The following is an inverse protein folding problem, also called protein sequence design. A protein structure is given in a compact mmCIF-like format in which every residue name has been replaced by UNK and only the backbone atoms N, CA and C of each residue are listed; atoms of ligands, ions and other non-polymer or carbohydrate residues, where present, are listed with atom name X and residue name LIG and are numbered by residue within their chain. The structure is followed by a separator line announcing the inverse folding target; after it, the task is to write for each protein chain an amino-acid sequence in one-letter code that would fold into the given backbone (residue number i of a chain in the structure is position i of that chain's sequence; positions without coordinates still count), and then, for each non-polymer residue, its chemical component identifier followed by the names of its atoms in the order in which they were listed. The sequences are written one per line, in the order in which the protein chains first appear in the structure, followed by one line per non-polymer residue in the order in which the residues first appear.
data_IF_800469041199
#
_entry.id   IF_800469041199
#
_cell.length_a   1.000
_cell.length_b   1.000
_cell.length_c   1.000
_cell.angle_alpha   90.00
_cell.angle_beta   90.00
_cell.angle_gamma   90.00
#
_symmetry.space_group_name_H-M   'P 1'
#
loop_
_entity.id
_entity.type
_entity.pdbx_description
1 polymer ?
#
# COMPACT_ATOMS: atom_id res chain seq x y z
N UNK A 1 -25.63 54.79 -65.84
CA UNK A 1 -26.26 53.67 -65.29
C UNK A 1 -25.33 53.09 -64.64
N UNK A 2 -24.64 53.33 -62.71
CA UNK A 2 -24.15 52.62 -62.31
C UNK A 2 -25.02 51.82 -61.18
N UNK A 3 -24.62 50.02 -61.50
CA UNK A 3 -25.08 49.68 -61.16
C UNK A 3 -23.92 49.47 -59.48
N UNK A 4 -24.67 49.47 -58.15
CA UNK A 4 -23.84 49.42 -57.15
C UNK A 4 -24.29 47.79 -56.76
N UNK A 5 -23.72 47.29 -56.32
CA UNK A 5 -23.41 45.63 -55.70
C UNK A 5 -23.19 45.89 -54.04
N UNK A 6 -23.91 45.48 -53.16
CA UNK A 6 -23.56 45.49 -51.90
C UNK A 6 -23.26 43.98 -51.84
N UNK A 7 -22.04 44.06 -50.85
CA UNK A 7 -21.67 42.49 -50.58
C UNK A 7 -22.18 42.92 -49.19
N UNK A 8 -22.74 41.74 -48.60
CA UNK A 8 -23.27 40.81 -47.57
C UNK A 8 -22.43 40.48 -46.55
N UNK A 9 -21.53 40.61 -45.71
CA UNK A 9 -20.67 39.99 -44.97
C UNK A 9 -21.28 39.27 -44.03
N UNK A 10 -21.23 38.21 -44.02
CA UNK A 10 -21.67 37.20 -43.09
C UNK A 10 -20.63 36.75 -42.03
N UNK A 11 -20.69 37.28 -40.80
CA UNK A 11 -19.80 37.45 -39.64
C UNK A 11 -20.40 35.71 -38.94
N UNK A 12 -19.53 34.77 -39.59
CA UNK A 12 -19.93 33.42 -38.60
C UNK A 12 -19.36 34.01 -37.12
N UNK A 13 -20.02 33.60 -36.33
CA UNK A 13 -19.05 33.77 -34.63
C UNK A 13 -19.17 32.09 -34.78
N UNK A 14 -17.81 32.06 -34.46
CA UNK A 14 -17.55 30.47 -34.31
C UNK A 14 -18.01 30.41 -32.33
N UNK A 15 -18.97 29.67 -31.80
CA UNK A 15 -18.79 29.44 -30.59
C UNK A 15 -17.87 28.53 -30.74
N UNK A 16 -16.44 28.43 -30.35
CA UNK A 16 -15.56 27.74 -29.24
C UNK A 16 -16.36 26.97 -27.78
N UNK A 17 -17.08 26.37 -28.04
CA UNK A 17 -17.82 25.15 -27.05
C UNK A 17 -16.16 24.60 -26.09
N UNK A 18 -15.41 25.44 -25.33
CA UNK A 18 -14.47 25.11 -24.39
C UNK A 18 -15.18 24.06 -24.13
N UNK A 19 -14.30 22.92 -24.34
CA UNK A 19 -14.98 21.33 -23.70
C UNK A 19 -14.47 21.69 -21.89
N UNK A 20 -15.56 21.92 -21.43
CA UNK A 20 -15.63 21.99 -19.58
C UNK A 20 -15.09 20.64 -19.31
N UNK A 21 -14.14 20.43 -18.92
CA UNK A 21 -13.77 19.17 -17.83
C UNK A 21 -14.97 19.10 -17.07
N UNK A 22 -15.60 18.03 -16.98
CA UNK A 22 -17.00 17.78 -15.96
C UNK A 22 -16.92 16.61 -15.51
N UNK A 23 -17.44 16.23 -14.14
CA UNK A 23 -18.08 15.06 -13.74
C UNK A 23 -18.92 14.11 -14.29
N UNK A 24 -18.45 13.06 -15.02
CA UNK A 24 -19.16 12.31 -16.04
C UNK A 24 -20.46 12.14 -16.12
N UNK A 25 -20.96 11.32 -15.15
CA UNK A 25 -22.51 11.32 -14.59
C UNK A 25 -22.73 11.92 -13.42
N UNK A 26 -22.04 12.63 -12.99
CA UNK A 26 -22.14 14.42 -11.79
C UNK A 26 -21.84 13.43 -10.62
N UNK A 27 -21.70 12.12 -10.25
CA UNK A 27 -20.77 11.55 -8.89
C UNK A 27 -19.90 11.03 -9.11
N UNK A 28 -18.56 11.34 -8.56
CA UNK A 28 -17.59 10.11 -8.25
C UNK A 28 -17.63 9.01 -7.31
N UNK A 29 -17.40 8.22 -7.90
CA UNK A 29 -17.07 6.98 -7.39
C UNK A 29 -16.13 5.95 -7.15
N UNK A 30 -16.02 6.17 -6.21
CA UNK A 30 -14.49 5.15 -5.85
C UNK A 30 -14.65 3.78 -4.88
N UNK A 31 -14.27 2.60 -5.68
CA UNK A 31 -14.44 1.58 -5.12
C UNK A 31 -13.09 0.70 -4.03
N UNK A 32 -13.75 0.78 -2.64
CA UNK A 32 -12.61 0.05 -1.78
C UNK A 32 -12.85 -1.70 -2.07
N UNK A 33 -11.47 -2.38 -2.86
CA UNK A 33 -11.89 -3.40 -2.99
C UNK A 33 -10.65 -4.05 -2.19
N UNK A 34 -10.61 -5.47 -1.45
CA UNK A 34 -10.24 -5.16 -0.12
C UNK A 34 -10.40 -6.98 0.38
N UNK A 35 -9.50 -7.16 1.42
CA UNK A 35 -9.48 -8.51 1.81
C UNK A 35 -10.15 -8.51 3.71
N UNK A 36 -11.67 -8.47 2.89
CA UNK A 36 -12.66 -8.08 3.94
C UNK A 36 -12.68 -9.91 4.94
N UNK A 37 -12.70 -10.55 5.02
CA UNK A 37 -12.64 -11.76 5.42
C UNK A 37 -11.52 -13.11 5.76
N UNK A 38 -10.35 -13.19 4.83
CA UNK A 38 -9.32 -13.62 5.13
C UNK A 38 -8.30 -13.08 5.38
N UNK A 39 -7.07 -13.18 5.22
CA UNK A 39 -5.77 -13.25 6.18
C UNK A 39 -4.99 -11.96 6.30
N UNK A 40 -5.61 -11.30 5.55
CA UNK A 40 -5.12 -9.46 5.43
C UNK A 40 -6.52 -8.54 5.81
N UNK A 41 -7.97 -9.24 6.60
CA UNK A 41 -8.70 -8.13 6.98
C UNK A 41 -8.70 -7.57 8.06
N UNK A 42 -7.27 -7.77 8.96
CA UNK A 42 -7.39 -6.85 10.02
C UNK A 42 -6.10 -5.62 9.47
N UNK A 43 -5.23 -5.98 8.31
CA UNK A 43 -4.66 -4.75 8.37
C UNK A 43 -5.39 -3.91 7.60
N UNK A 44 -6.48 -4.03 6.43
CA UNK A 44 -6.99 -3.50 5.47
C UNK A 44 -8.74 -3.78 5.65
N UNK A 45 -9.69 -4.34 4.84
CA UNK A 45 -10.63 -4.66 5.32
C UNK A 45 -11.97 -3.66 5.73
N UNK A 46 -12.52 -3.58 6.83
CA UNK A 46 -13.48 -3.13 7.19
C UNK A 46 -12.68 -1.10 7.39
N UNK A 47 -11.44 -1.41 8.16
CA UNK A 47 -10.89 -0.29 8.03
C UNK A 47 -10.46 0.58 6.82
N UNK A 48 -9.99 -0.22 6.06
CA UNK A 48 -10.07 0.42 4.51
C UNK A 48 -11.37 1.49 4.35
N UNK A 49 -12.32 0.90 4.42
CA UNK A 49 -13.83 1.39 4.37
C UNK A 49 -13.79 2.75 4.71
N UNK A 50 -13.85 2.33 6.06
CA UNK A 50 -14.03 3.83 7.12
C UNK A 50 -12.66 4.43 7.11
N UNK A 51 -11.54 4.52 6.41
CA UNK A 51 -10.81 5.36 6.16
C UNK A 51 -10.94 6.26 4.78
N UNK A 52 -11.45 5.36 3.51
CA UNK A 52 -12.16 5.93 2.68
C UNK A 52 -13.05 7.00 3.13
N UNK A 53 -14.21 6.83 4.24
CA UNK A 53 -15.38 7.37 4.53
C UNK A 53 -14.67 9.13 5.10
N UNK A 54 -13.74 8.57 5.51
CA UNK A 54 -13.00 9.73 6.48
C UNK A 54 -12.68 10.61 5.18
N UNK A 55 -11.82 10.16 4.36
CA UNK A 55 -11.49 10.84 3.37
C UNK A 55 -12.15 11.90 2.56
N UNK A 56 -13.64 11.28 2.24
CA UNK A 56 -14.00 11.82 1.89
C UNK A 56 -15.06 12.96 2.67
N UNK A 57 -15.56 12.61 4.20
CA UNK A 57 -15.77 13.43 4.62
C UNK A 57 -14.92 15.00 4.93
N UNK A 58 -13.62 14.63 5.00
CA UNK A 58 -12.81 15.66 5.00
C UNK A 58 -12.51 16.63 3.48
N UNK A 59 -12.48 16.06 2.61
CA UNK A 59 -12.30 16.54 1.14
C UNK A 59 -13.81 17.61 0.89
N UNK A 60 -15.05 17.05 1.52
CA UNK A 60 -15.89 17.29 1.45
C UNK A 60 -15.99 19.11 2.26
N UNK A 61 -15.73 18.58 3.07
CA UNK A 61 -15.33 20.01 3.99
C UNK A 61 -14.54 20.95 3.40
N UNK A 62 -13.56 20.99 2.32
CA UNK A 62 -12.71 21.25 2.18
C UNK A 62 -12.76 21.50 0.42
N UNK A 63 -11.90 20.62 0.15
CA UNK A 63 -11.30 21.24 -1.71
C UNK A 63 -12.66 20.50 -2.34
N UNK A 64 -13.19 19.62 -1.97
CA UNK A 64 -14.98 18.63 -2.90
C UNK A 64 -15.78 19.64 -2.51
N UNK A 65 -15.87 20.35 -2.08
CA UNK A 65 -17.20 21.36 -1.59
C UNK A 65 -18.51 21.19 -2.34
N UNK A 66 -19.29 20.87 -2.35
CA UNK A 66 -20.70 20.73 -3.36
C UNK A 66 -20.43 19.32 -4.42
N UNK A 67 -19.43 19.00 -4.74
CA UNK A 67 -19.30 17.51 -4.99
C UNK A 67 -20.28 16.20 -4.52
N UNK A 68 -20.59 15.46 -5.40
CA UNK A 68 -21.03 14.05 -5.32
C UNK A 68 -20.30 13.47 -5.05
N UNK A 69 -20.35 12.55 -4.11
CA UNK A 69 -19.02 11.19 -4.11
C UNK A 69 -19.77 9.81 -3.09
N UNK A 70 -19.85 9.00 -3.99
CA UNK A 70 -19.89 7.14 -3.34
C UNK A 70 -18.78 6.69 -3.07
N UNK A 71 -18.75 5.89 -2.29
CA UNK A 71 -17.71 4.48 -1.75
C UNK A 71 -18.35 3.48 -1.84
N UNK A 72 -18.08 2.73 -2.83
CA UNK A 72 -18.25 0.99 -3.27
C UNK A 72 -17.48 0.52 -2.12
N UNK A 73 -17.61 -1.10 -2.12
CA UNK A 73 -17.19 -1.59 -1.43
C UNK A 73 -17.17 -2.94 -1.49
N UNK A 74 -16.11 -4.28 -1.63
CA UNK A 74 -16.42 -5.50 -1.98
C UNK A 74 -15.35 -6.13 -1.52
N UNK A 75 -15.34 -7.54 -1.09
CA UNK A 75 -14.54 -8.68 -0.70
C UNK A 75 -13.82 -9.62 -2.19
N UNK A 76 -12.74 -9.25 -2.42
CA UNK A 76 -12.10 -9.94 -3.45
C UNK A 76 -11.40 -11.32 -3.24
N UNK A 77 -12.00 -11.80 -1.52
CA UNK A 77 -11.37 -13.03 -1.09
C UNK A 77 -10.32 -13.43 -1.54
N UNK A 78 -9.39 -12.91 -1.88
CA UNK A 78 -7.89 -13.11 -2.06
C UNK A 78 -7.64 -13.49 -3.08
N UNK A 79 -8.66 -13.85 -4.40
CA UNK A 79 -8.29 -14.18 -5.88
C UNK A 79 -8.47 -13.28 -6.86
N UNK A 80 -7.50 -13.17 -7.99
CA UNK A 80 -6.86 -12.11 -8.67
C UNK A 80 -8.32 -12.66 -9.84
N UNK A 81 -8.83 -13.38 -9.91
CA UNK A 81 -10.33 -13.63 -10.89
C UNK A 81 -11.63 -12.63 -10.01
N UNK A 82 -11.83 -13.06 -9.42
CA UNK A 82 -12.68 -12.32 -8.50
C UNK A 82 -12.80 -10.94 -8.79
N UNK A 83 -11.26 -10.60 -8.01
CA UNK A 83 -11.05 -9.01 -7.97
C UNK A 83 -11.21 -8.42 -9.77
N UNK A 84 -10.61 -9.48 -11.02
CA UNK A 84 -10.65 -8.85 -12.52
C UNK A 84 -12.27 -8.69 -12.42
N UNK A 85 -13.02 -9.67 -11.95
CA UNK A 85 -14.42 -9.68 -12.09
C UNK A 85 -15.39 -8.80 -11.92
N UNK A 86 -15.04 -8.30 -10.06
CA UNK A 86 -15.79 -6.93 -9.88
C UNK A 86 -15.28 -6.01 -10.11
N UNK A 87 -14.28 -5.66 -10.23
CA UNK A 87 -13.62 -4.44 -11.34
C UNK A 87 -14.21 -4.13 -12.44
N UNK A 88 -14.15 -4.86 -13.46
CA UNK A 88 -15.07 -5.15 -14.51
C UNK A 88 -16.44 -4.69 -14.40
N UNK A 89 -17.30 -4.95 -13.59
CA UNK A 89 -18.46 -5.33 -12.96
C UNK A 89 -18.54 -3.78 -12.72
N UNK A 90 -17.66 -3.28 -11.99
CA UNK A 90 -17.73 -1.82 -11.38
C UNK A 90 -17.44 -0.96 -12.18
N UNK A 91 -16.35 -0.84 -13.72
CA UNK A 91 -16.44 -0.34 -14.55
C UNK A 91 -17.14 0.06 -15.46
N UNK A 92 -17.88 -1.09 -15.79
CA UNK A 92 -18.87 -1.03 -16.93
C UNK A 92 -20.50 -0.72 -16.57
N UNK A 93 -20.35 -1.44 -15.29
CA UNK A 93 -22.18 -1.26 -14.91
C UNK A 93 -22.27 -0.08 -14.45
N UNK A 94 -21.69 0.36 -12.87
CA UNK A 94 -21.35 0.86 -11.92
C UNK A 94 -20.89 2.08 -11.91
N UNK A 95 -19.96 2.72 -12.65
CA UNK A 95 -18.95 3.54 -12.83
C UNK A 95 -18.46 4.25 -12.84
N UNK A 96 -17.74 2.89 -11.72
CA UNK A 96 -16.74 3.64 -10.65
C UNK A 96 -15.62 3.85 -11.15
N UNK A 97 -14.62 5.35 -10.80
CA UNK A 97 -13.88 6.14 -11.74
C UNK A 97 -12.26 5.57 -11.07
N UNK A 98 -12.41 5.51 -9.96
CA UNK A 98 -10.94 4.53 -9.43
C UNK A 98 -11.44 3.56 -8.20
N UNK A 99 -10.33 2.42 -8.35
CA UNK A 99 -10.16 1.50 -7.43
C UNK A 99 -9.26 1.61 -6.36
N UNK A 100 -9.17 1.25 -4.85
CA UNK A 100 -8.25 1.42 -3.83
C UNK A 100 -7.90 0.08 -2.60
N UNK A 101 -7.22 0.14 -2.27
CA UNK A 101 -6.42 -0.73 -1.63
C UNK A 101 -5.94 -1.96 -1.80
N UNK A 102 -6.75 -3.08 -2.60
CA UNK A 102 -6.40 -4.14 -3.25
C UNK A 102 -5.17 -5.11 -2.50
N UNK A 103 -5.82 -5.03 -1.48
CA UNK A 103 -5.01 -5.94 -0.11
C UNK A 103 -3.88 -7.26 -0.74
N UNK A 104 -4.22 -7.68 -1.71
CA UNK A 104 -3.23 -9.01 -2.36
C UNK A 104 -2.41 -8.76 -3.84
N UNK A 105 -1.16 -8.69 -3.43
CA UNK A 105 -0.52 -8.58 -5.26
C UNK A 105 -0.93 -9.31 -6.58
N UNK A 106 -1.09 -10.32 -6.04
CA UNK A 106 -2.14 -10.99 -7.35
C UNK A 106 -3.02 -10.09 -7.65
N UNK A 107 -3.78 -9.95 -6.69
CA UNK A 107 -5.20 -9.15 -7.18
C UNK A 107 -4.63 -8.15 -8.07
N UNK A 108 -3.53 -7.21 -7.22
CA UNK A 108 -3.16 -5.74 -7.67
C UNK A 108 -3.33 -6.04 -8.48
N UNK A 109 -1.66 -6.95 -9.33
CA UNK A 109 -1.96 -6.77 -10.64
C UNK A 109 -2.21 -6.95 -11.39
N UNK A 110 -3.60 -8.12 -11.50
CA UNK A 110 -5.04 -8.25 -12.68
C UNK A 110 -5.38 -6.87 -12.23
N UNK A 111 -6.48 -6.38 -11.56
CA UNK A 111 -6.59 -5.12 -11.32
C UNK A 111 -5.95 -4.04 -12.03
N UNK A 112 -4.62 -3.49 -11.94
CA UNK A 112 -3.79 -2.74 -12.71
C UNK A 112 -3.63 -2.89 -14.20
N UNK A 113 -3.78 -3.89 -14.79
CA UNK A 113 -3.85 -4.26 -16.27
C UNK A 113 -5.21 -3.78 -16.48
N UNK A 114 -6.31 -4.30 -15.98
CA UNK A 114 -8.17 -3.49 -16.29
C UNK A 114 -7.89 -2.12 -16.06
N UNK A 115 -7.64 -1.90 -15.24
CA UNK A 115 -7.87 -0.29 -14.84
C UNK A 115 -6.95 0.33 -16.44
N UNK A 116 -5.62 -0.36 -16.23
CA UNK A 116 -5.06 0.26 -17.55
C UNK A 116 -5.61 0.59 -19.18
N UNK A 117 -6.35 -0.84 -19.38
CA UNK A 117 -6.76 -1.00 -20.62
C UNK A 117 -8.25 -0.36 -20.75
N UNK A 118 -8.94 0.01 -19.56
CA UNK A 118 -10.53 0.18 -19.45
C UNK A 118 -10.26 1.88 -18.99
N UNK A 119 -9.14 2.44 -18.82
CA UNK A 119 -9.06 4.11 -18.63
C UNK A 119 -9.52 4.99 -16.86
N UNK A 120 -9.49 3.52 -15.95
CA UNK A 120 -9.52 3.80 -14.46
C UNK A 120 -8.41 4.27 -13.44
N UNK A 121 -8.28 4.58 -12.52
CA UNK A 121 -7.50 5.07 -11.55
C UNK A 121 -7.45 3.86 -10.95
N UNK A 122 -6.69 3.42 -10.50
CA UNK A 122 -6.11 2.28 -9.54
C UNK A 122 -4.96 3.13 -8.38
N UNK A 123 -5.13 2.62 -7.29
CA UNK A 123 -4.37 2.86 -6.24
C UNK A 123 -3.94 2.01 -4.76
N UNK A 124 -2.89 1.41 -4.78
CA UNK A 124 -2.43 0.69 -4.15
C UNK A 124 -2.17 0.73 -2.41
N UNK A 125 -2.65 0.27 -1.32
CA UNK A 125 -2.10 1.21 -0.11
C UNK A 125 -2.05 -0.51 0.25
N UNK A 126 -2.60 -1.45 0.13
CA UNK A 126 -2.26 -2.89 0.71
C UNK A 126 -1.41 -3.91 0.22
N UNK A 127 -1.39 -3.78 -1.30
CA UNK A 127 -0.47 -4.91 -2.16
C UNK A 127 1.42 -4.48 -1.88
N UNK A 128 2.29 -5.27 -1.74
CA UNK A 128 3.45 -4.73 -1.24
C UNK A 128 4.31 -5.05 -3.03
N UNK A 129 4.54 -5.45 -3.66
CA UNK A 129 4.81 -6.19 -5.09
C UNK A 129 5.68 -5.07 -5.22
N UNK A 130 6.82 -5.00 -5.82
CA UNK A 130 7.41 -3.74 -6.20
C UNK A 130 7.42 -3.88 -7.82
N UNK A 131 6.55 -4.97 -8.45
CA UNK A 131 6.20 -5.12 -9.37
C UNK A 131 5.27 -4.03 -10.01
N UNK A 132 4.14 -3.73 -9.26
CA UNK A 132 3.22 -1.90 -9.30
C UNK A 132 3.96 -0.83 -9.97
N UNK A 133 5.13 -0.57 -9.91
CA UNK A 133 5.88 0.26 -10.16
C UNK A 133 7.19 0.20 -10.87
N UNK A 134 7.50 -1.20 -11.07
CA UNK A 134 8.61 -1.63 -12.10
C UNK A 134 8.09 -2.12 -13.44
N UNK A 135 8.28 -3.37 -13.31
CA UNK A 135 8.10 -4.02 -14.79
C UNK A 135 6.35 -4.70 -15.36
N UNK A 136 5.84 -3.91 -14.38
CA UNK A 136 4.20 -4.06 -14.45
C UNK A 136 3.64 -2.58 -14.05
N UNK A 137 4.30 -1.12 -14.53
CA UNK A 137 3.78 0.52 -14.00
C UNK A 137 3.13 0.41 -14.84
N UNK A 138 1.74 1.45 -14.78
CA UNK A 138 0.46 1.95 -15.34
C UNK A 138 0.51 3.18 -15.16
N UNK A 139 0.55 4.18 -16.42
CA UNK A 139 0.09 5.02 -16.04
C UNK A 139 -0.88 5.71 -14.88
N UNK A 140 -1.69 4.85 -14.99
CA UNK A 140 -3.47 5.05 -14.07
C UNK A 140 -2.65 4.48 -12.61
N UNK A 141 -1.69 3.62 -12.47
CA UNK A 141 -1.51 2.97 -11.18
C UNK A 141 -0.60 4.16 -10.82
N UNK A 142 -0.78 3.85 -8.88
CA UNK A 142 -0.42 4.55 -7.65
C UNK A 142 0.27 3.79 -6.68
N UNK A 143 1.13 3.74 -6.18
CA UNK A 143 1.55 2.86 -5.31
C UNK A 143 1.46 3.50 -3.85
N UNK A 144 1.03 3.40 -2.76
CA UNK A 144 1.22 3.96 -1.15
C UNK A 144 2.02 3.56 -0.53
N UNK A 145 2.24 3.84 0.50
CA UNK A 145 2.38 3.48 1.99
C UNK A 145 4.03 2.47 1.58
N UNK A 146 3.80 1.53 1.15
CA UNK A 146 4.89 0.58 1.32
C UNK A 146 5.16 -0.59 -0.15
N UNK A 147 6.11 -1.13 0.01
CA UNK A 147 6.48 -1.75 -1.38
C UNK A 147 7.46 -2.94 -0.79
N UNK A 148 7.78 -4.25 -1.27
CA UNK A 148 8.56 -5.10 -0.44
C UNK A 148 9.92 -4.74 -0.12
N UNK A 149 10.29 -3.91 -1.46
CA UNK A 149 11.68 -3.11 -0.95
C UNK A 149 12.19 -2.75 -0.20
N UNK A 150 11.11 -1.50 0.41
CA UNK A 150 10.65 -0.89 1.49
C UNK A 150 10.90 -1.48 2.69
N UNK A 151 10.58 -2.56 2.84
CA UNK A 151 10.27 -3.63 3.80
C UNK A 151 11.23 -4.32 4.11
N UNK A 152 12.37 -4.48 2.84
CA UNK A 152 13.21 -5.20 2.96
C UNK A 152 14.41 -4.67 3.39
N UNK A 153 14.43 -3.62 2.78
CA UNK A 153 15.92 -2.25 3.05
C UNK A 153 15.88 -2.16 4.61
N UNK A 154 14.55 -2.13 5.34
CA UNK A 154 14.69 -1.51 6.58
C UNK A 154 15.38 -3.12 7.61
N UNK A 155 14.95 -4.30 7.81
CA UNK A 155 15.23 -5.14 7.95
C UNK A 155 16.13 -6.34 8.03
N UNK A 156 16.06 -6.52 6.46
CA UNK A 156 17.08 -7.59 6.11
C UNK A 156 18.66 -6.49 5.61
N UNK A 157 18.71 -5.48 5.50
CA UNK A 157 19.77 -4.30 5.75
C UNK A 157 20.51 -4.39 7.10
N UNK A 158 19.72 -3.90 8.07
CA UNK A 158 19.88 -3.53 9.79
C UNK A 158 20.51 -5.37 10.17
N UNK A 159 20.02 -6.26 9.80
CA UNK A 159 20.53 -7.72 10.11
C UNK A 159 21.67 -7.91 9.75
N UNK A 160 21.96 -7.75 8.57
CA UNK A 160 23.10 -8.32 7.71
C UNK A 160 24.00 -7.20 8.08
N UNK A 161 24.32 -5.94 8.47
CA UNK A 161 25.09 -5.24 8.93
C UNK A 161 25.76 -5.49 10.35
N UNK A 162 24.77 -5.77 11.05
CA UNK A 162 24.95 -6.28 12.51
C UNK A 162 25.78 -8.05 12.24
N UNK A 163 25.82 -8.34 11.28
CA UNK A 163 27.16 -9.68 11.28
C UNK A 163 26.19 -10.81 10.84
N UNK A 164 24.93 -11.10 11.13
CA UNK A 164 23.69 -11.83 10.32
C UNK A 164 23.72 -12.44 9.28
N UNK A 165 24.89 -12.87 8.41
CA UNK A 165 24.80 -13.07 7.54
C UNK A 165 24.61 -13.81 6.28
N UNK A 166 24.19 -15.27 7.18
CA UNK A 166 23.20 -16.16 6.39
C UNK A 166 21.94 -16.27 6.78
N UNK A 167 20.89 -16.11 5.26
CA UNK A 167 19.74 -16.35 5.36
C UNK A 167 18.70 -17.56 4.50
N UNK A 168 17.85 -17.86 5.40
CA UNK A 168 17.06 -19.01 4.87
C UNK A 168 15.16 -18.21 5.14
N UNK A 169 14.71 -18.52 3.66
CA UNK A 169 13.00 -17.42 3.51
C UNK A 169 12.16 -19.01 4.00
N UNK A 170 11.08 -18.43 4.62
CA UNK A 170 10.03 -19.04 4.89
C UNK A 170 9.29 -18.00 3.77
N UNK A 171 8.57 -18.50 2.65
CA UNK A 171 8.09 -17.77 1.76
C UNK A 171 6.91 -17.76 1.45
N UNK A 172 5.50 -17.51 1.29
CA UNK A 172 3.83 -17.35 0.51
C UNK A 172 4.39 -17.37 -0.67
N UNK A 173 3.72 -18.57 -0.81
CA UNK A 173 3.51 -18.98 -2.67
C UNK A 173 2.80 -18.08 -3.45
N UNK A 174 3.17 -17.17 -4.06
CA UNK A 174 2.54 -16.12 -4.71
C UNK A 174 3.01 -14.86 -4.96
N UNK A 175 2.95 -13.86 -5.80
CA UNK A 175 3.23 -12.74 -6.61
C UNK A 175 4.14 -11.89 -5.69
N UNK A 176 4.06 -11.70 -4.31
CA UNK A 176 3.63 -10.77 -2.94
C UNK A 176 5.32 -11.74 -2.44
N UNK A 177 4.96 -12.84 -1.75
CA UNK A 177 5.80 -13.83 -0.78
C UNK A 177 7.38 -13.66 -2.01
N UNK A 178 6.95 -13.73 -3.28
CA UNK A 178 8.26 -13.70 -4.48
C UNK A 178 8.92 -12.27 -4.35
N UNK A 179 8.13 -11.67 -4.31
CA UNK A 179 8.80 -10.23 -4.79
C UNK A 179 9.20 -9.41 -3.21
N UNK A 180 9.17 -10.01 -2.34
CA UNK A 180 9.85 -9.66 -0.67
C UNK A 180 11.13 -10.91 -0.78
N UNK A 181 11.16 -11.74 -1.02
CA UNK A 181 12.21 -12.79 -0.69
C UNK A 181 13.12 -11.89 -1.40
N UNK A 182 12.68 -11.70 -3.22
CA UNK A 182 13.68 -11.70 -4.06
C UNK A 182 13.95 -9.85 -3.61
N UNK A 183 13.56 -9.07 -2.91
CA UNK A 183 13.96 -7.84 -3.00
C UNK A 183 14.81 -7.97 -1.28
N UNK A 184 14.58 -8.75 -0.55
CA UNK A 184 15.37 -9.29 0.59
C UNK A 184 16.20 -9.87 0.37
N UNK A 185 16.78 -11.02 -0.53
CA UNK A 185 17.80 -11.05 -1.01
C UNK A 185 18.85 -10.37 -1.68
N UNK A 186 18.47 -9.55 -2.53
CA UNK A 186 19.08 -8.54 -3.07
C UNK A 186 19.34 -7.68 -2.15
N UNK A 187 18.76 -7.08 -1.17
CA UNK A 187 19.47 -6.30 -0.29
C UNK A 187 20.68 -7.13 0.35
N UNK A 188 20.03 -8.49 1.33
CA UNK A 188 21.26 -9.45 1.96
C UNK A 188 22.91 -9.44 0.99
N UNK A 189 22.74 -9.51 -0.43
CA UNK A 189 23.89 -9.63 -1.06
C UNK A 189 24.19 -8.35 -0.81
N UNK A 190 23.47 -7.26 -1.61
CA UNK A 190 24.29 -6.15 -1.86
C UNK A 190 25.06 -5.52 0.11
N UNK A 191 24.41 -6.31 1.28
CA UNK A 191 25.24 -5.57 2.34
C UNK A 191 26.59 -6.94 2.53
N UNK A 192 26.66 -7.68 1.66
CA UNK A 192 27.96 -9.12 2.10
C UNK A 192 27.26 -9.94 2.62
N UNK A 193 25.99 -10.19 2.71
CA UNK A 193 25.00 -12.21 2.94
C UNK A 193 25.01 -12.57 2.08
N UNK A 194 24.39 -13.76 1.88
CA UNK A 194 24.50 -15.24 1.41
C UNK A 194 22.70 -15.73 1.88
N UNK A 195 22.36 -15.94 0.59
CA UNK A 195 21.24 -16.29 0.98
C UNK A 195 20.89 -18.23 0.69
N UNK A 196 20.85 -19.11 1.73
CA UNK A 196 21.32 -20.44 1.52
C UNK A 196 20.20 -21.32 1.52
N UNK A 197 19.01 -20.35 1.17
CA UNK A 197 17.72 -21.50 0.54
C UNK A 197 16.50 -20.68 1.44
N UNK A 198 15.55 -21.24 0.72
CA UNK A 198 14.06 -20.82 1.02
C UNK A 198 13.11 -22.12 0.70
N UNK A 199 11.66 -21.69 1.59
CA UNK A 199 10.55 -23.17 1.30
C UNK A 199 9.32 -22.08 1.12
N UNK A 200 8.50 -22.63 0.28
CA UNK A 200 7.76 -21.80 -0.06
C UNK A 200 6.22 -22.60 1.15
N UNK A 201 5.28 -21.87 1.38
CA UNK A 201 3.86 -22.30 1.94
C UNK A 201 2.40 -21.48 1.01
N UNK A 202 1.54 -21.76 1.13
CA UNK A 202 0.30 -21.47 0.39
C UNK A 202 -0.15 -20.52 0.98
N UNK A 203 -0.97 -19.63 0.66
CA UNK A 203 -1.06 -18.48 1.50
C UNK A 203 -2.47 -19.19 2.39
N UNK A 204 -2.49 -18.39 3.59
CA UNK A 204 -3.36 -18.69 4.49
C UNK A 204 -2.94 -20.14 5.09
N UNK A 205 -1.91 -20.64 5.16
CA UNK A 205 -1.75 -21.89 5.62
C UNK A 205 -1.85 -21.98 7.25
N UNK A 206 -2.77 -22.84 7.48
CA UNK A 206 -2.57 -22.97 9.52
C UNK A 206 -1.52 -23.82 9.96
N UNK A 207 -0.61 -24.55 9.48
CA UNK A 207 0.58 -25.58 9.97
C UNK A 207 1.96 -24.82 9.63
N UNK A 208 2.85 -24.49 10.03
CA UNK A 208 4.34 -23.85 9.85
C UNK A 208 4.88 -24.40 10.08
N UNK A 209 4.82 -26.01 10.67
CA UNK A 209 5.88 -26.83 11.48
C UNK A 209 6.59 -27.09 10.40
N UNK A 210 6.14 -27.76 9.51
CA UNK A 210 7.23 -28.42 8.26
C UNK A 210 8.14 -27.73 8.01
N UNK A 211 7.50 -26.23 7.96
CA UNK A 211 8.50 -25.11 6.96
C UNK A 211 9.52 -24.23 7.73
N UNK A 212 9.33 -24.35 9.13
CA UNK A 212 9.59 -23.60 10.34
C UNK A 212 11.15 -24.74 10.48
N UNK A 213 10.75 -26.32 10.50
CA UNK A 213 11.65 -27.46 10.65
C UNK A 213 13.11 -27.47 9.55
N UNK A 214 11.98 -27.08 8.40
CA UNK A 214 13.05 -27.02 7.63
C UNK A 214 14.14 -25.42 7.07
N UNK A 215 13.49 -24.41 7.66
CA UNK A 215 14.47 -23.58 8.17
C UNK A 215 15.29 -23.39 9.06
N UNK A 216 15.06 -24.47 10.15
CA UNK A 216 15.89 -24.26 11.45
C UNK A 216 17.19 -25.80 10.90
N UNK A 217 16.51 -26.08 10.07
CA UNK A 217 17.77 -27.34 9.61
C UNK A 217 19.04 -26.54 8.69
N UNK A 218 18.11 -25.60 8.45
CA UNK A 218 19.26 -24.77 7.13
C UNK A 218 20.48 -24.09 7.58
N UNK A 219 20.62 -23.81 9.28
CA UNK A 219 21.32 -23.44 10.30
C UNK A 219 21.65 -21.88 9.75
N UNK A 220 20.85 -21.17 8.84
CA UNK A 220 21.00 -19.95 8.57
C UNK A 220 20.73 -18.97 10.02
N UNK A 221 21.91 -18.05 9.75
CA UNK A 221 21.99 -17.39 11.08
C UNK A 221 20.42 -16.15 10.85
N UNK A 222 19.66 -15.68 10.06
CA UNK A 222 18.35 -15.45 9.75
C UNK A 222 17.25 -16.67 8.86
N UNK A 223 16.51 -16.72 9.41
CA UNK A 223 14.87 -17.35 8.97
C UNK A 223 14.15 -15.95 8.88
N UNK A 224 14.43 -15.92 7.79
CA UNK A 224 13.67 -14.55 6.97
C UNK A 224 11.84 -14.52 6.64
N UNK A 225 11.23 -14.29 7.03
CA UNK A 225 9.55 -14.69 6.97
C UNK A 225 8.97 -13.92 5.86
N UNK A 226 9.03 -14.21 4.63
CA UNK A 226 8.85 -13.36 3.39
C UNK A 226 7.33 -13.69 3.54
N UNK A 227 6.47 -13.39 4.29
CA UNK A 227 4.86 -12.91 4.19
C UNK A 227 4.52 -12.20 5.48
N UNK A 228 3.44 -12.00 5.44
CA UNK A 228 2.36 -10.88 5.96
C UNK A 228 0.98 -11.48 6.96
N UNK A 229 0.01 -10.28 7.60
CA UNK A 229 -1.01 -10.53 7.90
C UNK A 229 -1.01 -11.93 9.17
N UNK A 230 -2.26 -12.72 8.75
CA UNK A 230 -2.02 -13.71 9.56
C UNK A 230 -1.41 -15.01 9.62
N UNK A 231 -0.77 -14.71 8.08
CA UNK A 231 0.56 -15.98 8.03
C UNK A 231 1.55 -15.97 8.88
N UNK A 232 1.98 -14.32 9.22
CA UNK A 232 3.00 -13.93 9.80
C UNK A 232 2.85 -14.14 11.40
N UNK A 233 2.21 -13.96 11.91
CA UNK A 233 1.25 -14.62 13.39
C UNK A 233 1.29 -15.98 13.43
N UNK A 234 0.61 -16.47 12.81
CA UNK A 234 0.49 -17.91 12.97
C UNK A 234 2.00 -18.28 12.89
N UNK A 235 3.29 -18.41 11.93
CA UNK A 235 4.25 -18.70 11.72
C UNK A 235 5.34 -18.17 12.87
N UNK A 236 5.42 -16.75 13.53
CA UNK A 236 5.54 -16.15 14.69
C UNK A 236 5.11 -17.44 16.13
N UNK A 237 4.60 -17.26 16.01
CA UNK A 237 3.53 -18.06 17.14
C UNK A 237 3.80 -19.18 17.39
N UNK A 238 4.09 -20.19 16.06
CA UNK A 238 4.84 -21.89 15.99
C UNK A 238 6.06 -21.82 16.31
N UNK A 239 6.91 -20.90 15.94
CA UNK A 239 8.07 -20.61 15.75
C UNK A 239 8.42 -20.77 17.44
N UNK A 240 7.74 -19.61 17.90
CA UNK A 240 8.42 -19.70 19.49
C UNK A 240 7.88 -21.15 20.39
N UNK A 241 7.20 -21.59 20.51
CA UNK A 241 6.74 -23.01 20.37
C UNK A 241 7.26 -24.04 20.20
N UNK A 242 7.88 -23.90 18.88
CA UNK A 242 9.50 -25.06 18.81
C UNK A 242 10.78 -24.48 19.37
N UNK A 243 10.74 -23.15 19.98
CA UNK A 243 11.37 -21.91 20.45
C UNK A 243 13.01 -21.80 18.88
N UNK A 244 12.47 -21.53 17.54
CA UNK A 244 13.40 -21.82 16.74
C UNK A 244 13.56 -19.99 16.50
N UNK A 245 14.35 -19.93 16.08
CA UNK A 245 14.40 -17.97 16.04
C UNK A 245 14.69 -17.70 17.23
N UNK A 246 14.52 -18.01 18.28
CA UNK A 246 15.10 -17.72 19.87
C UNK A 246 16.54 -17.85 20.54
N UNK A 247 17.47 -18.45 19.57
CA UNK A 247 18.50 -18.57 20.07
C UNK A 247 19.54 -17.42 19.77
N UNK A 248 21.18 -17.82 20.12
CA UNK A 248 21.67 -16.90 19.97
C UNK A 248 22.72 -17.08 18.54
N UNK A 249 22.23 -18.44 17.89
CA UNK A 249 22.83 -19.02 16.53
C UNK A 249 22.04 -18.33 15.51
N UNK A 250 20.49 -18.28 15.71
CA UNK A 250 19.52 -18.29 15.00
C UNK A 250 18.39 -17.55 15.20
N UNK A 251 18.15 -16.50 14.32
CA UNK A 251 16.75 -15.49 15.11
C UNK A 251 15.97 -15.30 13.65
N UNK A 252 14.77 -15.49 13.79
CA UNK A 252 13.31 -15.03 13.17
C UNK A 252 13.56 -13.45 12.94
N UNK A 253 13.45 -13.27 11.68
CA UNK A 253 13.12 -12.10 11.28
C UNK A 253 11.76 -12.23 10.54
N UNK A 254 10.31 -11.13 10.92
CA UNK A 254 9.56 -11.20 10.27
C UNK A 254 9.62 -9.62 9.20
N UNK A 255 9.57 -9.95 8.06
CA UNK A 255 10.11 -8.65 6.66
C UNK A 255 8.47 -7.89 6.80
N UNK A 256 7.35 -8.21 6.61
CA UNK A 256 6.68 -7.45 6.83
C UNK A 256 5.53 -7.79 8.19
N UNK A 257 5.35 -6.98 8.96
CA UNK A 257 4.49 -6.78 10.09
C UNK A 257 3.54 -5.27 10.24
N UNK A 258 2.21 -5.37 10.49
CA UNK A 258 1.24 -4.30 10.72
C UNK A 258 1.03 -4.37 12.15
N UNK A 259 0.71 -3.34 12.62
CA UNK A 259 -0.12 -3.44 14.14
C UNK A 259 -0.80 -3.86 14.82
N UNK A 260 -1.72 -4.39 13.57
CA UNK A 260 -2.64 -5.52 14.02
C UNK A 260 -1.81 -6.70 14.14
N UNK A 261 -0.93 -7.00 13.40
CA UNK A 261 -0.13 -8.04 13.75
C UNK A 261 0.40 -8.13 15.01
N UNK A 262 1.05 -7.13 15.42
CA UNK A 262 0.92 -7.25 17.02
C UNK A 262 0.12 -7.27 18.31
N UNK A 263 -0.37 -6.74 17.72
CA UNK A 263 -2.15 -6.56 18.30
C UNK A 263 -2.62 -8.38 18.63
N UNK A 264 -2.46 -9.24 17.42
CA UNK A 264 -2.88 -10.71 17.45
C UNK A 264 -2.12 -11.23 17.96
N UNK A 265 -0.59 -10.87 18.41
CA UNK A 265 0.29 -11.42 18.88
C UNK A 265 0.39 -11.45 20.16
N UNK A 266 -0.09 -10.35 20.63
CA UNK A 266 0.02 -9.62 21.98
C UNK A 266 1.87 -9.28 22.06
N UNK A 267 2.17 -8.07 23.33
CA UNK A 267 3.41 -8.00 23.43
C UNK A 267 4.61 -8.65 23.93
N UNK A 268 3.96 -9.84 24.73
CA UNK A 268 4.97 -10.63 25.31
C UNK A 268 5.78 -12.21 24.36
N UNK A 269 4.62 -12.12 22.64
CA UNK A 269 4.98 -13.19 21.46
C UNK A 269 5.74 -11.67 21.12
N UNK A 270 5.86 -10.62 20.61
CA UNK A 270 6.34 -9.49 19.34
C UNK A 270 7.25 -8.72 19.84
N UNK A 271 7.46 -8.40 21.31
CA UNK A 271 8.53 -7.71 22.17
C UNK A 271 10.05 -7.76 20.94
N UNK A 272 10.52 -6.90 20.68
CA UNK A 272 11.51 -6.66 20.49
C UNK A 272 11.43 -6.75 18.79
N UNK A 273 10.26 -7.61 18.49
CA UNK A 273 10.64 -7.32 16.71
C UNK A 273 10.96 -5.81 16.09
N UNK A 274 11.61 -5.85 15.18
CA UNK A 274 11.74 -4.46 14.42
C UNK A 274 11.93 -4.64 12.67
N UNK A 275 11.03 -3.55 12.17
CA UNK A 275 10.27 -3.99 10.80
C UNK A 275 10.37 -2.20 10.81
N UNK A 276 10.21 -1.92 9.44
CA UNK A 276 9.71 -0.81 8.68
C UNK A 276 8.08 -0.60 8.44
N UNK A 277 7.91 0.37 8.81
CA UNK A 277 6.45 1.20 9.02
C UNK A 277 6.05 2.45 8.23
N UNK A 278 5.60 2.55 7.53
CA UNK A 278 4.85 4.14 6.93
C UNK A 278 4.19 4.58 7.37
N UNK A 279 3.40 4.56 8.71
CA UNK A 279 2.63 5.55 9.36
C UNK A 279 2.46 4.65 11.08
N UNK A 280 2.72 5.38 11.99
CA UNK A 280 2.55 5.06 13.23
C UNK A 280 1.53 6.40 13.89
N UNK A 281 0.28 5.55 14.82
CA UNK A 281 -0.79 6.35 15.32
C UNK A 281 -0.61 7.51 16.57
N UNK A 282 0.72 6.83 17.08
CA UNK A 282 0.94 8.05 18.02
C UNK A 282 2.58 8.78 17.40
N UNK A 283 2.68 8.86 16.72
CA UNK A 283 4.28 9.64 15.73
C UNK A 283 3.94 11.18 16.28
N UNK A 284 2.88 11.82 16.03
CA UNK A 284 2.87 13.19 15.98
C UNK A 284 1.23 13.18 16.45
N UNK A 285 1.11 14.75 17.06
CA UNK A 285 -0.16 14.98 16.92
C UNK A 285 -1.69 15.04 16.15
N UNK A 286 -1.00 15.10 14.77
CA UNK A 286 -1.44 14.99 13.87
C UNK A 286 -1.91 13.78 13.24
N UNK A 287 -0.97 12.69 13.46
CA UNK A 287 -1.85 10.76 13.83
C UNK A 287 -2.45 10.78 14.73
N UNK A 288 -2.66 11.07 16.06
CA UNK A 288 -3.17 11.56 17.40
C UNK A 288 -4.67 11.37 16.50
N UNK A 289 -4.44 12.72 16.15
CA UNK A 289 -5.99 13.02 15.89
C UNK A 289 -6.77 12.28 14.66
N UNK A 290 -6.05 11.74 13.78
CA UNK A 290 -6.64 11.18 12.87
C UNK A 290 -6.68 9.40 13.50
N UNK A 291 -6.00 9.04 13.92
CA UNK A 291 -6.31 8.02 14.82
C UNK A 291 -7.09 7.83 15.81
N UNK A 292 -7.21 9.12 16.57
CA UNK A 292 -8.42 9.01 17.29
C UNK A 292 -10.04 9.06 16.71
N UNK A 293 -9.85 9.56 15.30
CA UNK A 293 -11.60 9.57 14.53
C UNK A 293 -11.53 8.46 14.28
N UNK A 294 -10.73 7.66 13.75
CA UNK A 294 -10.53 6.62 13.06
C UNK A 294 -11.15 5.25 14.00
N UNK A 295 -10.55 5.06 15.58
CA UNK A 295 -10.85 4.38 16.20
C UNK A 295 -12.37 4.42 16.97
N UNK A 296 -13.03 5.70 16.97
CA UNK A 296 -14.05 5.76 17.00
C UNK A 296 -15.16 5.50 16.17
N UNK A 297 -14.74 4.95 14.44
CA UNK A 297 -15.21 4.48 13.49
C UNK A 297 -14.98 3.27 13.17
N UNK A 298 -13.99 2.55 13.67
CA UNK A 298 -13.34 1.51 13.40
C UNK A 298 -13.65 0.40 15.15
N UNK A 299 -14.20 0.08 15.88
CA UNK A 299 -14.75 -0.56 17.34
C UNK A 299 -13.62 -0.56 18.05
N UNK A 300 -12.82 0.46 17.86
CA UNK A 300 -11.56 0.72 19.11
C UNK A 300 -10.15 0.15 18.81
N UNK A 301 -10.16 -0.26 17.40
CA UNK A 301 -8.90 -0.32 16.86
C UNK A 301 -8.15 0.69 15.96
N UNK A 302 -6.62 1.11 16.75
CA UNK A 302 -6.22 2.14 15.86
C UNK A 302 -5.86 1.81 14.13
N UNK A 303 -5.33 2.56 13.07
CA UNK A 303 -5.27 2.40 11.67
C UNK A 303 -3.93 1.64 11.66
N UNK A 304 -3.84 1.02 10.76
CA UNK A 304 -2.45 0.17 10.25
C UNK A 304 -1.89 1.17 9.41
N UNK A 305 -0.81 0.97 8.57
CA UNK A 305 0.22 2.12 7.24
C UNK A 305 -0.63 1.67 6.27
N UNK A 306 -1.53 0.27 5.99
CA UNK A 306 -2.65 0.29 4.80
C UNK A 306 -3.82 1.12 5.15
N UNK A 307 -4.36 1.06 6.28
CA UNK A 307 -5.92 1.93 6.32
C UNK A 307 -5.24 3.86 6.18
N UNK A 308 -4.25 3.82 6.37
CA UNK A 308 -3.89 5.28 6.62
C UNK A 308 -3.50 5.48 5.55
N UNK A 309 -2.97 4.53 4.69
CA UNK A 309 -2.67 4.78 2.83
C UNK A 309 -3.60 4.92 2.41
N UNK A 310 -4.94 4.29 2.79
CA UNK A 310 -6.51 4.30 2.01
C UNK A 310 -6.83 5.77 2.00
N UNK A 311 -6.88 6.15 3.33
CA UNK A 311 -7.54 7.84 3.50
C UNK A 311 -6.65 8.68 2.88
N UNK A 312 -5.45 8.67 2.52
CA UNK A 312 -4.52 9.88 2.19
C UNK A 312 -4.33 9.66 0.23
N UNK A 313 -4.91 8.41 0.00
CA UNK A 313 -4.59 7.72 -1.43
C UNK A 313 -6.24 8.52 -1.95
N UNK A 314 -6.81 8.38 -1.15
CA UNK A 314 -8.82 8.66 -1.59
C UNK A 314 -8.93 10.16 -1.20
N UNK A 315 -8.36 10.50 -0.57
CA UNK A 315 -8.28 11.75 0.02
C UNK A 315 -7.38 12.61 -1.44
N UNK A 316 -6.32 12.30 -1.69
CA UNK A 316 -5.58 13.18 -2.51
C UNK A 316 -6.20 12.84 -4.20
N UNK A 317 -6.98 11.64 -4.35
CA UNK A 317 -7.70 11.68 -5.37
C UNK A 317 -8.24 12.34 -5.65
N UNK A 318 -9.37 12.35 -4.69
CA UNK A 318 -10.51 13.30 -4.62
C UNK A 318 -10.05 14.72 -4.77
N UNK A 319 -9.02 15.47 -4.17
CA UNK A 319 -8.63 16.47 -4.51
C UNK A 319 -7.93 16.94 -5.82
N UNK A 320 -7.36 15.45 -6.40
CA UNK A 320 -7.62 16.15 -7.92
C UNK A 320 -8.28 16.33 -9.00
N UNK A 321 -9.31 15.81 -8.51
CA UNK A 321 -10.61 15.35 -9.67
C UNK A 321 -11.32 16.65 -9.33
N UNK A 322 -10.97 17.35 -7.67
CA UNK A 322 -11.59 18.65 -7.76
C UNK A 322 -10.74 20.02 -8.42
N UNK A 323 -9.40 19.34 -8.34
CA UNK A 323 -8.76 20.70 -8.99
C UNK A 323 -8.67 20.63 -10.66
N UNK A 324 -8.88 19.02 -11.18
CA UNK A 324 -9.02 19.14 -12.49
C UNK A 324 -10.35 19.61 -13.22
N UNK A 325 -11.37 19.59 -12.27
CA UNK A 325 -12.63 19.85 -12.43
C UNK A 325 -13.03 18.62 -13.55
N UNK A 326 -12.94 17.36 -13.50
CA UNK A 326 -12.77 16.38 -14.07
C UNK A 326 -12.32 15.01 -13.74
N UNK A 327 -13.31 13.69 -13.93
CA UNK A 327 -12.82 12.59 -13.43
C UNK A 327 -12.40 11.93 -14.59
N UNK A 328 -11.99 12.66 -15.60
CA UNK A 328 -11.09 11.99 -16.75
C UNK A 328 -9.80 11.22 -15.82
N UNK A 329 -9.84 9.92 -16.46
CA UNK A 329 -8.34 9.02 -15.45
C UNK A 329 -7.39 9.81 -16.16
N UNK A 330 -6.93 10.26 -17.42
CA UNK A 330 -5.88 10.29 -18.08
C UNK A 330 -5.50 12.36 -17.33
N UNK A 331 -6.26 12.97 -16.97
CA UNK A 331 -5.99 14.38 -16.38
C UNK A 331 -5.99 14.23 -14.95
N UNK A 332 -7.03 13.47 -14.32
CA UNK A 332 -6.83 12.82 -12.81
C UNK A 332 -5.42 12.14 -12.57
N UNK A 333 -4.55 11.17 -13.05
CA UNK A 333 -3.71 11.04 -13.40
C UNK A 333 -2.36 11.88 -13.52
N UNK A 334 -2.51 12.99 -14.08
CA UNK A 334 -1.66 13.68 -14.10
C UNK A 334 -1.27 14.82 -13.03
N UNK A 335 -2.98 14.95 -12.85
CA UNK A 335 -3.16 16.07 -11.48
C UNK A 335 -2.60 15.21 -10.54
N UNK A 336 -3.06 14.22 -10.09
CA UNK A 336 -1.95 13.42 -9.10
C UNK A 336 -0.97 13.39 -8.97
N UNK A 337 0.20 13.33 -10.17
CA UNK A 337 0.93 13.57 -10.04
C UNK A 337 1.95 15.47 -9.90
N UNK A 338 1.35 15.72 -10.18
CA UNK A 338 1.55 17.88 -9.98
C UNK A 338 1.18 17.96 -8.44
N UNK A 339 0.08 17.92 -7.83
CA UNK A 339 -0.46 18.24 -6.52
C UNK A 339 0.68 17.14 -5.64
N UNK A 340 1.17 18.01 -4.29
CA UNK A 340 1.78 17.55 -3.35
C UNK A 340 0.72 16.97 -2.70
N UNK A 341 1.28 15.42 -2.08
CA UNK A 341 0.65 15.08 -1.33
C UNK A 341 0.42 15.51 0.07
N UNK A 342 -0.74 16.34 1.10
CA UNK A 342 -0.57 16.77 1.94
C UNK A 342 -1.96 16.71 2.67
N UNK A 343 -1.92 15.87 4.30
CA UNK A 343 -3.44 15.54 4.94
C UNK A 343 -2.98 15.21 6.08
N UNK A 344 -4.03 14.03 6.77
CA UNK A 344 -4.15 14.21 7.80
C UNK A 344 -2.82 12.92 8.28
N UNK A 345 -2.35 11.93 6.76
CA UNK A 345 -1.18 11.01 7.14
C UNK A 345 -0.36 11.57 6.94
N UNK A 346 -0.11 11.95 5.79
CA UNK A 346 1.48 12.78 5.21
C UNK A 346 1.42 13.87 5.11
N UNK A 347 2.85 14.64 5.39
CA UNK A 347 2.74 15.89 5.43
C UNK A 347 3.51 16.32 4.43
N UNK A 348 4.57 15.66 3.84
CA UNK A 348 5.64 15.87 2.52
C UNK A 348 5.99 14.96 1.64
N UNK A 349 5.03 14.31 0.71
CA UNK A 349 5.15 13.15 0.03
C UNK A 349 4.98 13.71 -1.34
N UNK A 350 5.21 12.61 -2.61
CA UNK A 350 5.16 13.07 -3.59
C UNK A 350 5.20 12.06 -4.73
N UNK A 351 4.47 11.64 -5.66
CA UNK A 351 4.43 10.99 -6.85
C UNK A 351 5.23 11.39 -7.92
N UNK A 352 6.22 10.38 -7.64
CA UNK A 352 7.09 9.62 -9.18
C UNK A 352 6.73 9.12 -10.50
N UNK A 353 7.28 9.00 -11.48
CA UNK A 353 6.52 9.16 -12.90
C UNK A 353 6.66 7.95 -13.21
N UNK A 354 6.92 6.97 -12.29
CA UNK A 354 6.68 5.75 -12.07
C UNK A 354 5.69 5.46 -11.67
N UNK A 355 4.70 6.09 -10.58
CA UNK A 355 2.99 5.91 -10.32
C UNK A 355 3.79 5.69 -8.25
N UNK A 356 5.02 5.73 -7.83
CA UNK A 356 5.28 5.33 -6.32
C UNK A 356 5.31 6.30 -5.35
N UNK A 357 4.57 6.35 -4.32
CA UNK A 357 4.40 7.87 -3.67
C UNK A 357 5.57 7.60 -2.84
N UNK A 358 6.53 8.52 -2.53
CA UNK A 358 7.45 8.72 -1.91
C UNK A 358 7.13 9.74 -0.93
N UNK A 359 7.61 8.61 0.45
CA UNK A 359 7.65 9.57 1.70
C UNK A 359 8.64 8.82 2.80
N UNK A 360 8.95 9.54 4.10
CA UNK A 360 9.46 8.53 4.94
C UNK A 360 8.81 7.97 5.18
N UNK A 361 9.96 6.87 5.75
CA UNK A 361 9.15 5.50 6.77
C UNK A 361 9.86 5.63 8.08
N UNK A 362 9.25 4.85 8.94
CA UNK A 362 9.78 4.24 10.36
C UNK A 362 10.33 3.24 10.39
N UNK A 363 11.50 3.13 11.27
CA UNK A 363 12.33 2.14 11.49
C UNK A 363 11.44 2.15 13.23
N UNK A 364 10.96 0.64 13.36
CA UNK A 364 10.07 0.77 14.59
C UNK A 364 10.37 -0.60 15.40
N UNK A 365 10.27 -0.85 16.82
CA UNK A 365 10.71 -1.86 17.34
C UNK A 365 9.33 -1.99 18.72
N UNK A 366 8.71 -3.21 18.54
CA UNK A 366 8.18 -3.73 18.94
C UNK A 366 8.03 -3.39 21.33
N UNK A 367 7.52 -2.49 21.79
CA UNK A 367 7.79 -2.86 22.64
C UNK A 367 7.84 -4.01 23.85
N UNK A 368 8.42 -3.72 24.68
CA UNK A 368 7.86 -4.93 25.72
C UNK A 368 6.94 -4.61 26.56
N UNK A 369 6.20 -5.53 27.67
CA UNK A 369 4.74 -5.30 27.99
C UNK A 369 5.22 -4.15 29.63
N UNK A 370 6.34 -4.03 30.06
CA UNK A 370 6.57 -2.81 30.75
C UNK A 370 6.64 -1.75 30.09
N UNK A 371 7.17 -1.72 28.53
CA UNK A 371 7.04 -0.44 28.02
C UNK A 371 5.88 0.40 27.70
N UNK A 372 4.49 -0.34 27.23
CA UNK A 372 3.34 -0.10 27.03
C UNK A 372 2.86 0.20 28.24
N UNK A 373 1.83 1.40 27.56
CA UNK A 373 0.72 2.29 28.61
C UNK A 373 -0.15 1.95 28.19
N UNK A 374 -0.86 0.46 27.40
CA UNK A 374 -2.36 0.64 27.59
C UNK A 374 -2.38 -0.80 25.69
N UNK A 375 -3.32 -0.79 25.85
CA UNK A 375 -4.10 -1.05 24.21
C UNK A 375 -3.02 -0.25 23.04
N UNK A 376 -3.00 -0.83 22.05
CA UNK A 376 -2.37 -0.18 21.06
C UNK A 376 -0.63 0.49 21.05
N UNK A 377 -1.01 0.81 22.48
CA UNK A 377 0.96 1.83 22.35
C UNK A 377 1.90 0.81 22.16
N UNK A 378 2.12 -0.37 21.32
CA UNK A 378 2.77 -1.54 20.84
C UNK A 378 4.30 -0.71 20.40
N UNK A 379 4.24 0.26 20.06
CA UNK A 379 5.53 0.56 19.00
C UNK A 379 6.89 1.69 19.55
N UNK A 380 7.65 1.77 19.54
CA UNK A 380 8.66 2.93 19.80
C UNK A 380 9.40 3.10 18.33
N UNK A 381 9.41 3.83 18.00
CA UNK A 381 10.20 4.90 16.55
C UNK A 381 11.40 4.57 16.84
N UNK A 382 12.17 3.85 16.56
CA UNK A 382 13.99 4.07 16.40
C UNK A 382 14.91 4.94 15.49
N UNK A 383 14.04 5.14 14.22
CA UNK A 383 14.49 6.17 13.52
C UNK A 383 13.38 6.52 12.67
N UNK A 384 13.81 7.69 11.43
CA UNK A 384 13.44 8.03 9.98
C UNK A 384 14.15 7.36 9.10
N UNK A 385 13.25 6.67 8.09
CA UNK A 385 14.17 5.95 7.13
C UNK A 385 13.92 7.46 6.42
N UNK A 386 14.44 7.96 5.78
CA UNK A 386 14.40 9.30 4.74
C UNK A 386 13.93 8.71 3.36
N UNK A 387 12.82 9.48 2.66
CA UNK A 387 12.05 8.72 1.30
C UNK A 387 12.68 8.61 0.59
N UNK A 388 14.11 9.32 0.32
CA UNK A 388 15.33 8.67 -0.86
C UNK A 388 15.95 7.58 -0.34
N UNK A 389 15.87 6.97 0.73
CA UNK A 389 16.75 5.71 1.19
C UNK A 389 15.25 4.68 1.25
N UNK A 390 13.86 5.21 1.40
CA UNK A 390 12.68 4.02 1.59
C UNK A 390 12.81 3.22 0.48
N UNK A 391 12.70 3.80 -0.64
CA UNK A 391 12.39 2.73 -1.85
C UNK A 391 13.54 3.03 -2.68
N UNK A 392 13.13 1.43 -4.28
CA UNK A 392 14.63 1.79 -5.10
C UNK A 392 14.39 3.20 -5.78
N UNK A 393 15.57 3.29 -5.91
CA UNK A 393 15.95 4.60 -7.23
C UNK A 393 15.17 4.24 -8.79
N UNK A 394 14.82 5.32 -9.27
CA UNK A 394 14.15 5.03 -10.73
C UNK A 394 15.19 4.68 -11.69
N UNK A 395 16.49 4.67 -11.40
CA UNK A 395 17.34 4.15 -12.15
C UNK A 395 17.61 2.62 -12.15
N UNK A 396 16.74 2.24 -10.98
CA UNK A 396 16.92 0.76 -10.97
C UNK A 396 15.23 0.40 -11.58
N UNK A 397 14.85 0.97 -11.95
CA UNK A 397 13.27 0.48 -11.91
C UNK A 397 13.13 0.19 -13.23
N UNK A 398 12.26 -1.73 -13.78
CA UNK A 398 12.24 -1.72 -15.43
C UNK A 398 10.80 -0.59 -15.45
N UNK A 399 10.67 0.03 -14.72
CA UNK A 399 8.84 0.63 -15.78
C UNK A 399 9.42 1.87 -17.02
N UNK A 400 8.98 1.14 -18.09
CA UNK A 400 8.63 1.71 -19.25
C UNK A 400 8.12 3.03 -19.25
N UNK A 401 7.58 3.80 -18.47
CA UNK A 401 7.24 5.23 -18.58
C UNK A 401 7.66 5.98 -18.04
N UNK A 402 8.98 5.32 -17.17
CA UNK A 402 10.57 6.37 -16.77
C UNK A 402 11.27 6.04 -17.90
N UNK A 403 11.63 7.97 -18.98
CA UNK A 403 12.75 7.68 -20.16
C UNK A 403 13.86 7.07 -18.97
N UNK A 404 14.97 6.73 -19.94
CA UNK A 404 16.85 6.29 -18.31
C UNK A 404 17.14 7.33 -19.54
#
# INVERSE_FOLDING_TARGET
MKKTVLAMGALALTLSFGAHAQISDGVVKVGILTDMSGPYSAMGGRGSVVASQMAVEDCLKAECKGMKIEILSADHLNKADIAASKAREWLDRDKVDAIADLTNSSVALSVQKLMKDKGGIAMFSGPATTRLTNEDCSPNGFHWMFDTYSQAAGTAAALTKLGQKSWYFVTVDYAFGHSLEKDASDVVKRNGGTVVGAVRHPLNASDFSSFLVQAQGSKAQVIGLANGGADTVSAIKQAREFRIGSGKDQRLAALLVFLSDVHALGLETAQGLVYADGFYWDYDDRSRAFAKRFEALNKGAKPTMVQAGVYSSVYHYLKSVAAAKSDDSKIVAQKMRELPIKDAVMNNASIRPDGRVIHDMYLVQVKTPAESKGAWDYLKVLSTIPADQAFKTMDTAACNLVKK
#
